data_IF_005370058550
#
_entry.id   IF_005370058550
#
_cell.length_a   1.000
_cell.length_b   1.000
_cell.length_c   1.000
_cell.angle_alpha   90.00
_cell.angle_beta   90.00
_cell.angle_gamma   90.00
#
_symmetry.space_group_name_H-M   'P 1'
#
loop_
_entity.id
_entity.type
_entity.pdbx_description
1 polymer ?
#
# COMPACT_ATOMS: atom_id res chain seq x y z
N UNK A 1 -19.35 14.99 20.53
CA UNK A 1 -20.24 14.33 19.74
C UNK A 1 -19.11 13.22 18.55
N UNK A 2 -19.36 12.41 18.90
CA UNK A 2 -18.68 11.32 18.06
C UNK A 2 -19.19 11.28 16.81
N UNK A 3 -18.54 11.31 15.42
CA UNK A 3 -18.34 11.28 13.83
C UNK A 3 -18.85 9.84 14.02
N UNK A 4 -19.42 9.31 12.69
CA UNK A 4 -19.71 8.25 12.27
C UNK A 4 -18.77 7.77 10.89
N UNK A 5 -17.66 7.36 11.51
CA UNK A 5 -16.59 6.99 10.59
C UNK A 5 -15.87 5.79 10.11
N UNK A 6 -15.91 5.50 8.75
CA UNK A 6 -15.28 4.66 8.02
C UNK A 6 -13.81 4.85 7.40
N UNK A 7 -13.41 3.85 6.88
CA UNK A 7 -12.32 4.03 6.58
C UNK A 7 -12.11 4.16 5.14
N UNK A 8 -11.96 5.01 4.09
CA UNK A 8 -12.13 5.31 2.55
C UNK A 8 -11.30 5.07 1.64
N UNK A 9 -10.40 5.48 1.70
CA UNK A 9 -8.85 5.43 0.90
C UNK A 9 -8.03 5.69 1.85
N UNK A 10 -6.40 5.38 1.33
CA UNK A 10 -5.10 5.38 1.53
C UNK A 10 -4.84 6.47 0.37
N UNK A 11 -3.75 7.55 0.82
CA UNK A 11 -3.17 8.23 -0.64
C UNK A 11 -1.77 8.03 -0.13
N UNK A 12 -1.00 8.14 -1.37
CA UNK A 12 0.47 7.77 -1.39
C UNK A 12 0.68 8.72 -2.37
N UNK A 13 1.89 9.61 -2.07
CA UNK A 13 2.51 10.57 -2.85
C UNK A 13 3.95 9.69 -3.61
N UNK A 14 3.48 9.26 -4.75
CA UNK A 14 4.50 8.90 -5.73
C UNK A 14 5.56 9.34 -6.33
N UNK A 15 6.51 9.52 -6.91
CA UNK A 15 7.77 10.04 -8.01
C UNK A 15 7.77 9.75 -9.22
N UNK A 16 6.76 8.28 -9.73
CA UNK A 16 7.14 8.15 -10.67
C UNK A 16 5.53 7.26 -11.09
N UNK A 17 4.71 7.53 -11.25
CA UNK A 17 3.43 7.03 -11.56
C UNK A 17 3.19 5.49 -12.87
N UNK A 18 4.24 5.41 -13.07
CA UNK A 18 4.64 4.48 -13.86
C UNK A 18 4.94 2.99 -13.23
N UNK A 19 5.85 3.41 -12.52
CA UNK A 19 7.13 2.53 -12.07
C UNK A 19 6.22 1.91 -10.51
N UNK A 20 5.23 2.82 -10.06
CA UNK A 20 4.35 2.54 -9.17
C UNK A 20 3.19 2.17 -9.64
N UNK A 21 2.87 2.34 -10.69
CA UNK A 21 1.90 0.88 -11.73
C UNK A 21 2.02 -0.21 -11.38
N UNK A 22 3.36 -0.25 -11.95
CA UNK A 22 4.10 -1.87 -11.96
C UNK A 22 3.88 -2.10 -10.48
N UNK A 23 4.30 -1.70 -9.75
CA UNK A 23 4.19 -2.53 -8.27
C UNK A 23 2.34 -2.91 -7.47
N UNK A 24 2.02 -1.65 -7.59
CA UNK A 24 0.27 -2.13 -7.36
C UNK A 24 -0.41 -2.44 -7.99
N UNK A 25 -0.18 -3.04 -9.48
CA UNK A 25 -1.20 -3.84 -9.75
C UNK A 25 0.12 -5.15 -10.66
N UNK A 26 1.32 -5.34 -10.82
CA UNK A 26 1.98 -5.98 -10.93
C UNK A 26 2.08 -6.70 -9.71
N UNK A 27 2.60 -6.52 -8.70
CA UNK A 27 2.98 -6.93 -7.32
C UNK A 27 1.78 -7.40 -6.55
N UNK A 28 0.98 -6.25 -6.53
CA UNK A 28 -0.17 -6.46 -5.46
C UNK A 28 -1.68 -6.73 -6.71
N UNK A 29 -1.49 -6.81 -7.52
CA UNK A 29 -2.76 -7.30 -7.74
C UNK A 29 -3.72 -6.02 -8.31
N UNK A 30 -3.62 -5.11 -7.66
CA UNK A 30 -4.75 -3.89 -7.17
C UNK A 30 -5.24 -3.67 -8.38
N UNK A 31 -7.02 -3.77 -8.61
CA UNK A 31 -7.82 -3.02 -9.59
C UNK A 31 -7.78 -1.60 -10.11
N UNK A 32 -7.68 -1.23 -11.09
CA UNK A 32 -7.79 0.21 -11.01
C UNK A 32 -9.49 0.24 -11.43
N UNK A 33 -10.10 1.73 -10.86
CA UNK A 33 -10.72 1.98 -10.62
C UNK A 33 -11.11 3.57 -11.14
N UNK A 34 -12.77 3.95 -11.39
CA UNK A 34 -12.21 5.21 -12.44
C UNK A 34 -12.03 6.31 -11.51
N UNK A 35 -11.51 7.05 -12.33
CA UNK A 35 -11.02 8.29 -11.54
C UNK A 35 -11.22 9.87 -11.59
N UNK A 36 -11.99 10.61 -11.52
CA UNK A 36 -12.75 11.66 -11.71
C UNK A 36 -11.79 12.39 -12.77
N UNK A 37 -12.23 12.58 -14.15
CA UNK A 37 -11.49 13.73 -14.56
C UNK A 37 -11.39 15.28 -14.17
N UNK A 38 -10.14 15.58 -14.83
CA UNK A 38 -9.94 17.63 -14.43
C UNK A 38 -9.22 17.29 -12.74
N UNK A 39 -8.40 16.46 -12.61
CA UNK A 39 -7.94 16.26 -11.17
C UNK A 39 -6.60 17.46 -11.14
N UNK A 40 -5.96 17.10 -12.60
CA UNK A 40 -4.87 18.31 -12.62
C UNK A 40 -3.33 17.64 -12.19
N UNK A 41 -3.28 16.37 -11.81
CA UNK A 41 -2.13 15.83 -11.19
C UNK A 41 -2.32 14.48 -11.94
N UNK A 42 -1.54 13.85 -12.17
CA UNK A 42 -1.80 12.79 -12.17
C UNK A 42 -1.45 11.74 -11.21
N UNK A 43 -2.42 10.53 -11.67
CA UNK A 43 -2.62 9.30 -10.56
C UNK A 43 -3.40 8.63 -11.16
N UNK A 44 -3.62 7.49 -9.93
CA UNK A 44 -4.70 6.10 -10.78
C UNK A 44 -5.41 5.99 -9.13
N UNK A 45 -6.13 5.07 -8.84
CA UNK A 45 -7.19 4.92 -7.52
C UNK A 45 -7.05 3.33 -8.30
N UNK A 46 -7.54 2.86 -6.81
CA UNK A 46 -7.36 0.91 -6.94
C UNK A 46 -8.30 0.93 -5.96
N UNK A 47 -9.40 -0.47 -5.85
CA UNK A 47 -10.26 -1.14 -5.05
C UNK A 47 -9.34 -2.07 -4.59
N UNK A 48 -9.26 -1.93 -3.02
CA UNK A 48 -8.79 -2.77 -2.04
C UNK A 48 -10.02 -3.28 -1.09
N UNK A 49 -10.58 -4.09 -1.26
CA UNK A 49 -12.22 -4.78 -1.10
C UNK A 49 -12.91 -3.26 -0.42
N UNK A 50 -13.34 -2.93 0.61
CA UNK A 50 -14.14 -2.01 0.97
C UNK A 50 -13.42 -0.70 1.42
N UNK A 51 -12.10 -0.23 1.10
CA UNK A 51 -11.53 0.58 0.71
C UNK A 51 -10.77 1.33 -0.57
N UNK A 52 -10.66 2.14 -0.70
CA UNK A 52 -9.51 2.66 -2.25
C UNK A 52 -7.86 2.86 -1.80
N UNK A 53 -7.51 2.55 -2.75
CA UNK A 53 -5.73 3.02 -2.83
C UNK A 53 -5.62 4.41 -3.81
N UNK A 54 -5.43 5.58 -3.12
CA UNK A 54 -5.48 6.55 -4.61
C UNK A 54 -3.08 6.88 -4.45
N UNK A 55 -3.20 6.79 -5.44
CA UNK A 55 -1.66 7.16 -6.28
C UNK A 55 -1.79 8.38 -6.88
N UNK A 56 -0.72 9.28 -6.25
CA UNK A 56 -0.78 10.99 -7.03
C UNK A 56 0.71 11.03 -6.95
N UNK A 57 1.17 11.53 -8.61
CA UNK A 57 2.01 11.87 -8.76
C UNK A 57 2.32 13.18 -8.12
N UNK A 58 3.54 13.32 -7.50
CA UNK A 58 4.57 14.52 -6.81
C UNK A 58 4.47 15.51 -7.99
N UNK A 59 3.99 16.45 -8.13
CA UNK A 59 4.65 17.77 -8.66
C UNK A 59 6.17 18.02 -7.87
N UNK A 60 6.81 18.67 -9.07
CA UNK A 60 8.43 19.23 -8.58
C UNK A 60 8.06 20.17 -7.71
N UNK A 61 9.31 20.00 -6.68
CA UNK A 61 9.09 21.01 -5.74
C UNK A 61 8.03 21.07 -4.02
N UNK A 62 7.24 19.91 -4.52
CA UNK A 62 6.10 20.17 -3.51
C UNK A 62 6.96 18.89 -2.41
N UNK A 63 7.16 19.16 -1.07
CA UNK A 63 7.47 18.88 -0.02
C UNK A 63 6.16 17.67 0.90
N UNK A 64 6.49 16.43 0.17
CA UNK A 64 5.10 15.61 1.50
C UNK A 64 5.81 14.78 2.13
N UNK A 65 7.03 15.32 2.83
CA UNK A 65 7.63 14.55 3.79
C UNK A 65 8.23 13.28 3.08
N UNK A 66 9.42 12.78 4.03
CA UNK A 66 10.08 11.55 3.75
C UNK A 66 9.51 10.17 4.72
N UNK A 67 9.98 8.89 3.71
CA UNK A 67 9.66 8.05 4.13
C UNK A 67 10.76 7.30 5.11
N UNK A 68 10.16 6.11 5.91
CA UNK A 68 11.40 5.75 6.20
C UNK A 68 12.12 5.11 6.22
N UNK A 69 13.53 5.58 6.99
CA UNK A 69 14.99 5.28 5.69
C UNK A 69 14.96 3.72 5.50
N UNK A 70 14.38 2.87 6.73
CA UNK A 70 13.98 1.43 6.65
C UNK A 70 13.24 0.83 6.99
N UNK A 71 13.22 -0.56 6.32
CA UNK A 71 11.83 -1.41 6.82
C UNK A 71 11.67 -1.36 8.26
N UNK A 72 10.25 -0.93 8.68
CA UNK A 72 9.98 -1.39 9.85
C UNK A 72 8.69 -0.37 10.41
N UNK A 73 8.29 -2.07 11.12
CA UNK A 73 6.62 -1.89 11.35
C UNK A 73 6.25 -0.70 12.39
N UNK A 74 7.59 -0.26 12.80
CA UNK A 74 7.15 1.50 13.69
C UNK A 74 7.07 2.27 12.75
N UNK A 75 7.31 2.83 11.59
CA UNK A 75 6.75 3.65 10.25
C UNK A 75 5.30 3.72 10.07
N UNK A 76 4.78 5.03 10.14
CA UNK A 76 3.39 5.03 9.39
C UNK A 76 3.06 3.92 8.21
N UNK A 77 2.06 2.87 8.10
CA UNK A 77 2.18 2.29 6.83
C UNK A 77 0.35 2.21 6.67
N UNK A 78 0.17 1.25 5.30
CA UNK A 78 -1.32 0.98 5.41
C UNK A 78 -1.06 -0.71 5.66
N UNK A 79 -1.92 -1.02 6.17
CA UNK A 79 -2.75 -2.40 6.30
C UNK A 79 -3.39 -3.40 5.52
N UNK A 80 -3.21 -4.05 4.71
CA UNK A 80 -4.16 -5.09 3.73
C UNK A 80 -4.75 -6.40 4.27
N UNK A 81 -5.73 -6.36 4.45
CA UNK A 81 -6.04 -8.26 5.58
C UNK A 81 -5.91 -9.15 3.38
N UNK A 82 -5.02 -9.81 4.34
CA UNK A 82 -4.73 -11.37 3.25
C UNK A 82 -5.39 -12.46 4.24
N UNK A 83 -5.88 -13.44 3.14
CA UNK A 83 -6.43 -14.67 3.77
C UNK A 83 -5.95 -15.86 3.52
N UNK A 84 -4.45 -15.71 3.11
CA UNK A 84 -2.85 -17.09 3.38
C UNK A 84 -1.76 -16.68 3.20
N UNK A 85 -1.51 -16.41 4.48
CA UNK A 85 -0.16 -16.13 5.21
C UNK A 85 1.14 -16.79 4.06
N UNK A 86 1.01 -18.06 3.90
CA UNK A 86 2.22 -18.21 3.10
C UNK A 86 2.39 -18.24 1.96
N UNK A 87 0.90 -18.37 1.17
CA UNK A 87 1.03 -17.50 -0.39
C UNK A 87 1.32 -16.11 0.08
N UNK A 88 0.93 -15.76 0.57
CA UNK A 88 1.08 -13.90 0.99
C UNK A 88 2.92 -14.08 0.35
N UNK A 89 2.82 -14.44 2.22
CA UNK A 89 4.83 -14.23 2.01
C UNK A 89 5.49 -15.03 0.69
N UNK A 90 5.23 -16.23 -0.04
CA UNK A 90 6.01 -16.93 -1.04
C UNK A 90 5.96 -15.66 -2.20
N UNK A 91 4.56 -14.78 -2.42
CA UNK A 91 4.60 -14.01 -3.74
C UNK A 91 5.63 -12.76 -3.37
N UNK A 92 5.65 -12.29 -2.40
CA UNK A 92 6.38 -11.53 -2.16
C UNK A 92 7.64 -11.25 -2.24
N UNK A 93 8.32 -12.54 -1.89
CA UNK A 93 9.70 -13.09 -1.79
C UNK A 93 10.03 -13.28 -2.91
N UNK A 94 9.16 -13.46 -3.66
CA UNK A 94 9.55 -13.80 -5.23
C UNK A 94 9.90 -12.66 -6.21
N UNK A 95 9.13 -11.37 -5.89
CA UNK A 95 8.90 -10.21 -6.47
C UNK A 95 9.89 -9.35 -5.70
N UNK A 96 10.21 -9.18 -4.58
CA UNK A 96 10.83 -8.48 -3.87
C UNK A 96 12.25 -9.00 -2.90
N UNK A 97 13.21 -8.10 -2.98
CA UNK A 97 14.70 -8.10 -2.23
C UNK A 97 14.19 -8.04 -0.52
N UNK A 98 13.24 -7.37 -0.34
CA UNK A 98 13.02 -7.18 1.31
C UNK A 98 11.62 -7.26 1.55
N UNK A 99 11.31 -8.50 2.47
CA UNK A 99 10.12 -8.55 3.13
C UNK A 99 10.60 -8.84 4.69
N UNK A 100 10.17 -8.31 5.23
CA UNK A 100 10.27 -8.71 7.03
C UNK A 100 8.95 -9.06 7.19
N UNK A 101 8.83 -10.40 7.60
CA UNK A 101 7.35 -11.27 8.20
C UNK A 101 7.57 -11.52 9.97
N UNK A 102 6.19 -12.10 9.97
CA UNK A 102 6.58 -12.26 11.86
C UNK A 102 6.17 -13.81 11.53
N UNK A 103 5.61 -14.72 12.24
CA UNK A 103 5.17 -16.56 12.26
C UNK A 103 4.29 -16.09 11.42
N UNK A 104 3.54 -17.28 11.48
CA UNK A 104 2.45 -17.99 10.81
C UNK A 104 1.15 -17.15 11.58
N UNK A 105 1.82 -17.76 12.93
CA UNK A 105 0.44 -17.21 13.95
C UNK A 105 0.24 -16.05 14.11
N UNK A 106 1.22 -15.31 14.07
CA UNK A 106 1.03 -13.82 14.11
C UNK A 106 0.55 -13.08 12.84
N UNK A 107 0.80 -13.68 11.90
CA UNK A 107 0.29 -13.45 10.62
C UNK A 107 0.46 -11.89 9.88
N UNK A 108 1.67 -11.39 9.85
CA UNK A 108 1.73 -10.16 9.80
C UNK A 108 3.18 -10.72 8.44
N UNK A 109 3.17 -9.57 7.15
CA UNK A 109 4.28 -9.21 6.56
C UNK A 109 4.19 -7.57 6.15
N UNK A 110 5.82 -7.33 6.40
CA UNK A 110 5.63 -5.87 5.69
C UNK A 110 6.47 -5.90 4.19
N UNK A 111 6.42 -5.01 3.30
CA UNK A 111 7.37 -4.39 2.63
C UNK A 111 6.97 -2.61 2.28
N UNK A 112 8.24 -2.41 1.53
CA UNK A 112 8.05 -1.34 0.72
C UNK A 112 8.20 -1.09 -0.15
N UNK A 113 6.84 0.08 -0.85
CA UNK A 113 6.59 0.32 -2.54
C UNK A 113 7.84 0.81 -3.05
N UNK A 114 7.92 1.14 -4.47
CA UNK A 114 9.26 1.54 -5.20
C UNK A 114 9.60 3.03 -4.79
N UNK A 115 8.63 3.99 -3.78
CA UNK A 115 9.05 5.18 -3.01
C UNK A 115 9.29 5.36 -1.71
N UNK A 116 9.52 3.85 -1.09
CA UNK A 116 9.97 3.73 0.78
C UNK A 116 8.70 3.88 1.29
N UNK A 117 7.36 3.80 1.20
CA UNK A 117 5.88 3.96 1.78
C UNK A 117 5.82 2.22 2.55
N UNK A 118 5.66 2.23 3.64
CA UNK A 118 5.75 0.52 4.07
C UNK A 118 4.42 0.27 4.29
N UNK A 119 4.08 -0.85 3.80
CA UNK A 119 2.92 -1.37 3.70
C UNK A 119 2.88 -2.78 4.41
N UNK A 120 1.53 -3.16 4.78
CA UNK A 120 1.38 -4.60 5.95
C UNK A 120 0.11 -5.41 5.13
N UNK A 121 0.80 -6.46 5.63
CA UNK A 121 -0.22 -7.63 4.83
C UNK A 121 -0.50 -8.72 6.23
N UNK A 122 -1.61 -8.28 6.40
CA UNK A 122 -2.04 -8.86 8.14
C UNK A 122 -3.41 -10.36 7.50
N UNK A 123 -3.33 -11.40 8.25
CA UNK A 123 -4.54 -12.47 8.33
C UNK A 123 -4.90 -11.65 9.47
N UNK A 124 -5.87 -11.44 9.43
CA UNK A 124 -7.05 -11.02 10.46
C UNK A 124 -7.08 -12.10 11.42
N UNK A 125 -7.46 -11.70 12.27
CA UNK A 125 -7.41 -12.61 13.82
C UNK A 125 -8.79 -12.86 14.20
N UNK A 126 -9.45 -13.93 14.32
CA UNK A 126 -10.58 -14.04 15.06
C UNK A 126 -11.59 -13.62 15.88
N UNK A 127 -12.29 -12.70 16.49
CA UNK A 127 -12.21 -12.12 17.50
C UNK A 127 -13.26 -13.16 18.40
#
# INVERSE_FOLDING_TARGET
MALCLEAHHMSFPVTNLARSRAFYEGVLGLVEIPRPAGLGIPGVWYRAGACEVHLIETPPGVDVGAPAPTLTPLARHAAFAVNDYEATLKHLREQLTEVLATSPKLGQIWVRDPDGHVLEFIVPRES
#
